data_IF_623926938012
#
_entry.id   IF_623926938012
#
_cell.length_a   1.000
_cell.length_b   1.000
_cell.length_c   1.000
_cell.angle_alpha   90.00
_cell.angle_beta   90.00
_cell.angle_gamma   90.00
#
_symmetry.space_group_name_H-M   'P 1'
#
loop_
_entity.id
_entity.type
_entity.pdbx_description
1 polymer ?
#
# COMPACT_ATOMS: atom_id res chain seq x y z
N UNK A 1 -31.17 -24.55 0.23
CA UNK A 1 -30.90 -24.39 1.66
C UNK A 1 -29.35 -23.97 1.86
N UNK A 2 -28.92 -24.35 0.82
CA UNK A 2 -26.91 -23.81 1.34
C UNK A 2 -26.76 -22.36 0.70
N UNK A 3 -27.84 -22.18 -0.34
CA UNK A 3 -27.98 -20.40 -1.07
C UNK A 3 -28.58 -19.84 0.07
N UNK A 4 -29.57 -19.99 0.73
CA UNK A 4 -29.90 -19.36 1.82
C UNK A 4 -29.33 -18.56 2.62
N UNK A 5 -27.92 -19.89 3.25
CA UNK A 5 -27.09 -19.21 4.14
C UNK A 5 -25.67 -18.53 3.50
N UNK A 6 -25.45 -18.37 2.39
CA UNK A 6 -24.77 -17.52 1.35
C UNK A 6 -24.87 -16.36 1.19
N UNK A 7 -26.22 -16.36 0.85
CA UNK A 7 -26.98 -15.16 -0.24
C UNK A 7 -27.89 -14.63 0.58
N UNK A 8 -28.29 -13.38 -0.05
CA UNK A 8 -28.83 -12.24 -0.18
C UNK A 8 -30.50 -12.92 0.45
N UNK A 9 -31.11 -14.06 -0.30
CA UNK A 9 -32.80 -14.11 -0.20
C UNK A 9 -32.70 -14.63 1.11
N UNK A 10 -32.45 -14.99 2.40
CA UNK A 10 -32.74 -15.37 3.49
C UNK A 10 -33.02 -14.25 4.09
N UNK A 11 -32.50 -12.45 3.63
CA UNK A 11 -32.24 -11.08 4.32
C UNK A 11 -33.73 -10.40 3.54
N UNK A 12 -34.44 -11.06 2.64
CA UNK A 12 -36.09 -10.26 2.30
C UNK A 12 -37.15 -10.56 3.04
N UNK A 13 -36.90 -11.35 4.26
CA UNK A 13 -37.66 -10.98 5.41
C UNK A 13 -37.14 -9.78 6.64
N UNK A 14 -35.79 -9.75 6.59
CA UNK A 14 -35.49 -9.12 7.34
C UNK A 14 -34.97 -7.49 7.24
N UNK A 15 -34.79 -6.74 8.31
CA UNK A 15 -35.08 -5.47 8.24
C UNK A 15 -33.71 -4.48 7.63
N UNK A 16 -32.87 -5.33 6.61
CA UNK A 16 -31.22 -4.95 6.11
C UNK A 16 -31.45 -6.20 5.05
N UNK A 17 -30.87 -5.22 3.74
CA UNK A 17 -30.74 -6.14 2.68
C UNK A 17 -29.46 -6.83 2.71
N UNK A 18 -29.11 -7.32 2.30
CA UNK A 18 -27.50 -8.46 2.36
C UNK A 18 -27.01 -8.64 0.84
N UNK A 19 -25.65 -8.13 0.74
CA UNK A 19 -25.63 -9.22 -0.78
C UNK A 19 -23.69 -9.17 -0.76
N UNK A 20 -23.32 -10.67 -1.02
CA UNK A 20 -22.31 -10.37 -0.85
C UNK A 20 -21.71 -10.11 -2.59
N UNK A 21 -21.08 -8.38 -2.75
CA UNK A 21 -20.81 -7.86 -3.84
C UNK A 21 -19.46 -8.74 -4.46
N UNK A 22 -19.01 -9.00 -5.48
CA UNK A 22 -17.74 -9.86 -6.62
C UNK A 22 -17.25 -9.22 -8.01
N UNK A 23 -18.60 -7.90 -7.86
CA UNK A 23 -18.15 -7.21 -9.16
C UNK A 23 -16.64 -6.83 -9.36
N UNK A 24 -15.65 -6.54 -8.38
CA UNK A 24 -14.44 -5.78 -8.30
C UNK A 24 -13.54 -7.24 -8.69
N UNK A 25 -12.86 -7.02 -9.78
CA UNK A 25 -11.99 -8.48 -10.65
C UNK A 25 -10.28 -7.64 -10.72
N UNK A 26 -10.72 -6.07 -9.86
CA UNK A 26 -9.10 -5.43 -10.26
C UNK A 26 -8.86 -4.34 -11.63
N UNK A 27 -10.03 -4.58 -12.45
CA UNK A 27 -10.06 -3.89 -13.87
C UNK A 27 -11.62 -3.06 -13.79
N UNK A 28 -12.53 -3.73 -13.11
CA UNK A 28 -14.15 -3.70 -12.98
C UNK A 28 -14.01 -2.64 -11.43
N UNK A 29 -13.98 -0.97 -11.77
CA UNK A 29 -14.37 -0.40 -9.96
C UNK A 29 -15.56 -1.03 -10.20
N UNK A 30 -15.53 -0.89 -8.45
CA UNK A 30 -16.44 -0.72 -7.38
C UNK A 30 -16.96 -2.25 -7.00
N UNK A 31 -18.33 -2.23 -7.32
CA UNK A 31 -19.50 -2.83 -6.81
C UNK A 31 -20.88 -2.47 -7.62
N UNK A 32 -21.87 -3.51 -7.44
CA UNK A 32 -23.21 -2.94 -8.30
C UNK A 32 -23.93 -2.16 -7.31
N UNK A 33 -24.62 -1.01 -8.09
CA UNK A 33 -25.67 -0.36 -7.41
C UNK A 33 -26.34 -1.19 -6.79
N UNK A 34 -27.25 -0.78 -5.89
CA UNK A 34 -28.45 -1.39 -5.27
C UNK A 34 -29.46 -1.60 -6.08
N UNK A 35 -30.57 -1.31 -6.78
CA UNK A 35 -31.37 -0.91 -7.85
C UNK A 35 -30.53 -2.55 -9.16
N UNK A 36 -29.80 -2.65 -9.14
CA UNK A 36 -29.26 -3.81 -10.13
C UNK A 36 -29.44 -5.29 -9.12
N UNK A 37 -29.29 -5.21 -7.99
CA UNK A 37 -28.77 -6.26 -7.28
C UNK A 37 -30.64 -6.36 -6.32
N UNK A 38 -31.10 -5.36 -6.15
CA UNK A 38 -32.94 -5.77 -5.24
C UNK A 38 -33.28 -4.87 -5.70
N UNK A 39 -35.17 -5.22 -6.42
CA UNK A 39 -35.83 -4.40 -6.76
C UNK A 39 -36.53 -3.12 -5.39
N UNK A 40 -36.48 -3.87 -3.91
CA UNK A 40 -36.73 -3.32 -2.51
C UNK A 40 -36.21 -2.30 -2.52
N UNK A 41 -35.88 -1.61 -2.59
CA UNK A 41 -35.42 0.27 -2.50
C UNK A 41 -35.87 0.51 -0.73
N UNK A 42 -36.79 0.37 0.05
CA UNK A 42 -37.16 0.62 1.21
C UNK A 42 -36.45 0.29 2.26
N UNK A 43 -35.70 -0.83 1.99
CA UNK A 43 -34.29 -1.39 3.15
C UNK A 43 -33.54 -0.91 2.91
N UNK A 44 -32.66 -0.59 4.08
CA UNK A 44 -31.28 -0.34 4.27
C UNK A 44 -30.15 -1.66 3.49
N UNK A 45 -29.64 -1.08 2.10
CA UNK A 45 -28.66 -2.11 1.64
C UNK A 45 -27.40 -2.25 2.01
N UNK A 46 -26.92 -3.52 2.50
CA UNK A 46 -25.58 -4.11 3.28
C UNK A 46 -24.54 -4.65 2.12
N UNK A 47 -23.42 -4.21 1.46
CA UNK A 47 -22.43 -5.40 0.91
C UNK A 47 -21.80 -6.05 1.89
N UNK A 48 -22.04 -6.93 1.86
CA UNK A 48 -21.67 -7.99 3.58
C UNK A 48 -20.45 -8.37 3.42
N UNK A 49 -19.74 -8.95 1.66
CA UNK A 49 -18.52 -9.31 1.50
C UNK A 49 -18.43 -8.49 0.22
N UNK A 50 -17.02 -8.82 0.05
CA UNK A 50 -16.30 -8.00 -1.44
C UNK A 50 -14.47 -8.22 -1.15
N UNK A 51 -13.92 -8.40 -2.20
CA UNK A 51 -12.79 -8.62 -2.37
C UNK A 51 -12.30 -10.41 -2.12
N UNK A 52 -13.16 -11.33 -1.83
CA UNK A 52 -12.85 -12.16 -0.74
C UNK A 52 -12.05 -13.24 -1.74
N UNK A 53 -11.51 -13.34 -2.89
CA UNK A 53 -10.98 -14.45 -3.27
C UNK A 53 -10.29 -14.57 -4.07
N UNK A 54 -9.74 -13.57 -5.10
CA UNK A 54 -9.25 -13.08 -6.17
C UNK A 54 -7.55 -12.75 -5.95
N UNK A 55 -7.04 -12.10 -4.80
CA UNK A 55 -6.26 -11.82 -4.99
C UNK A 55 -5.11 -12.06 -3.73
N UNK A 56 -4.89 -13.23 -3.79
CA UNK A 56 -3.91 -13.27 -2.47
C UNK A 56 -2.32 -12.59 -2.48
N UNK A 57 -2.39 -12.25 -1.17
CA UNK A 57 -1.10 -11.23 -0.62
C UNK A 57 -0.68 -11.05 0.47
N UNK A 58 0.79 -11.83 0.09
CA UNK A 58 1.57 -11.86 1.43
C UNK A 58 2.80 -11.04 1.70
N UNK A 59 2.81 -10.73 2.96
CA UNK A 59 3.95 -9.51 3.62
C UNK A 59 5.31 -9.65 2.29
N UNK A 60 5.45 -10.33 2.34
CA UNK A 60 6.97 -10.44 1.34
C UNK A 60 6.67 -11.15 -0.17
N UNK A 61 5.30 -10.69 -0.47
CA UNK A 61 5.02 -10.73 -2.09
C UNK A 61 6.15 -9.32 -2.37
N UNK A 62 6.23 -9.21 -3.76
CA UNK A 62 6.51 -7.61 -4.59
C UNK A 62 6.09 -6.90 -4.58
N UNK A 63 6.48 -5.38 -4.22
CA UNK A 63 5.74 -4.35 -4.18
C UNK A 63 4.39 -3.75 -5.15
N UNK A 64 4.82 -4.42 -5.92
CA UNK A 64 3.38 -3.78 -7.11
C UNK A 64 2.52 -5.18 -6.39
N UNK A 65 2.31 -5.82 -6.20
CA UNK A 65 1.49 -6.90 -5.99
C UNK A 65 0.34 -6.12 -4.68
N UNK A 66 1.45 -6.27 -3.20
CA UNK A 66 1.47 -5.55 -2.24
C UNK A 66 0.72 -4.19 -2.34
N UNK A 67 0.92 -3.63 -3.10
CA UNK A 67 0.19 -1.59 -3.59
C UNK A 67 -0.91 -2.38 -4.16
N UNK A 68 -1.66 -2.92 -5.34
CA UNK A 68 -2.33 -3.22 -6.02
C UNK A 68 -3.59 -4.31 -4.82
N UNK A 69 -2.95 -5.05 -4.33
CA UNK A 69 -4.21 -5.40 -2.87
C UNK A 69 -4.43 -4.26 -2.49
N UNK A 70 -3.74 -3.02 -1.67
CA UNK A 70 -4.39 -2.25 -1.07
C UNK A 70 -5.33 -1.56 -2.09
N UNK A 71 -4.85 -1.49 -3.04
CA UNK A 71 -5.64 0.00 -4.67
C UNK A 71 -6.99 -1.24 -4.43
N UNK A 72 -7.42 -2.22 -4.44
CA UNK A 72 -8.39 -3.07 -4.65
C UNK A 72 -9.29 -2.89 -3.48
N UNK A 73 -8.75 -2.99 -2.91
CA UNK A 73 -9.50 -2.12 -0.91
C UNK A 73 -10.56 -1.14 -1.68
N UNK A 74 -9.31 -0.16 -1.70
CA UNK A 74 -9.52 1.49 -2.28
C UNK A 74 -10.36 1.65 -3.23
N UNK A 75 -10.52 0.84 -3.97
CA UNK A 75 -11.60 0.72 -5.86
C UNK A 75 -12.60 0.56 -5.55
N UNK A 76 -13.16 -0.62 -3.96
CA UNK A 76 -14.76 -1.01 -3.49
C UNK A 76 -15.27 0.13 -2.59
N UNK A 77 -13.91 0.53 -1.93
CA UNK A 77 -14.56 1.23 -0.95
C UNK A 77 -15.15 2.83 -1.48
N UNK A 78 -14.23 3.52 -2.37
CA UNK A 78 -14.65 4.49 -3.17
C UNK A 78 -15.99 4.67 -3.52
N UNK A 79 -16.33 3.26 -4.74
CA UNK A 79 -17.52 3.05 -5.29
C UNK A 79 -19.04 2.66 -4.10
N UNK A 80 -18.28 2.50 -2.67
CA UNK A 80 -19.49 2.26 -2.10
C UNK A 80 -19.80 3.75 -1.68
N UNK A 81 -18.69 4.46 -0.94
CA UNK A 81 -19.13 5.76 -0.74
C UNK A 81 -19.74 6.79 -1.78
N UNK A 82 -19.60 6.47 -2.78
CA UNK A 82 -20.26 7.15 -4.14
C UNK A 82 -21.43 6.72 -4.11
N UNK A 83 -22.16 5.96 -3.77
CA UNK A 83 -23.18 5.40 -3.24
C UNK A 83 -24.28 5.94 -2.37
N UNK A 84 -25.43 6.36 -2.42
CA UNK A 84 -26.04 7.15 -1.46
C UNK A 84 -27.03 5.87 -0.54
N UNK A 85 -27.63 4.99 -1.19
CA UNK A 85 -28.25 3.90 -0.98
C UNK A 85 -27.72 2.41 -0.43
N UNK A 86 -26.14 2.55 -0.55
CA UNK A 86 -25.33 1.69 0.28
C UNK A 86 -24.98 2.13 1.98
N UNK A 87 -26.01 1.41 2.39
CA UNK A 87 -25.72 1.91 4.55
C UNK A 87 -24.02 1.19 4.83
N UNK A 88 -23.61 0.80 4.00
CA UNK A 88 -21.94 0.41 4.31
C UNK A 88 -21.72 -1.41 3.78
N UNK A 89 -20.67 -1.76 4.19
CA UNK A 89 -20.10 -2.35 3.56
C UNK A 89 -18.55 -3.35 4.13
N UNK A 90 -18.63 -4.49 4.58
CA UNK A 90 -17.47 -5.47 4.80
C UNK A 90 -16.73 -6.19 3.84
N UNK A 91 -15.32 -5.94 3.95
CA UNK A 91 -14.36 -6.39 3.26
C UNK A 91 -13.70 -7.82 3.16
N UNK A 92 -13.74 -8.91 2.65
CA UNK A 92 -13.17 -10.13 2.98
C UNK A 92 -11.65 -10.03 3.14
N UNK A 93 -10.89 -10.22 3.86
CA UNK A 93 -11.31 -9.87 5.49
C UNK A 93 -10.44 -8.92 5.80
N UNK A 94 -10.62 -9.79 7.71
CA UNK A 94 -9.45 -9.01 8.37
C UNK A 94 -8.37 -9.39 8.62
N UNK A 95 -8.16 -10.57 8.50
CA UNK A 95 -6.83 -11.82 8.63
C UNK A 95 -6.67 -12.65 8.10
N UNK A 96 -5.31 -12.94 8.13
CA UNK A 96 -5.00 -14.25 6.90
C UNK A 96 -5.41 -15.43 7.89
N UNK A 97 -6.16 -16.14 7.14
CA UNK A 97 -6.52 -17.51 7.92
C UNK A 97 -6.17 -18.91 7.50
N UNK A 98 -6.14 -20.29 8.69
CA UNK A 98 -6.23 -21.25 7.91
C UNK A 98 -6.92 -21.92 7.19
N UNK A 99 -6.85 -22.45 6.17
CA UNK A 99 -7.83 -23.28 5.11
C UNK A 99 -7.88 -24.43 5.25
N UNK A 100 -9.00 -24.84 4.13
CA UNK A 100 -8.74 -26.58 3.86
C UNK A 100 -7.50 -26.74 2.64
N UNK A 101 -7.26 -28.11 2.78
CA UNK A 101 -6.21 -28.62 1.78
C UNK A 101 -6.41 -28.28 0.43
N UNK A 102 -8.03 -28.57 -0.02
CA UNK A 102 -8.18 -28.53 -1.54
C UNK A 102 -8.59 -26.37 -1.81
N UNK A 103 -8.27 -25.71 -0.81
CA UNK A 103 -8.49 -23.97 -1.07
C UNK A 103 -7.37 -23.30 -0.78
N UNK A 104 -6.93 -22.74 -1.30
CA UNK A 104 -5.36 -21.54 -1.25
C UNK A 104 -4.60 -22.18 -1.77
N UNK A 105 -3.13 -21.72 -1.53
CA UNK A 105 -1.62 -22.20 -1.66
C UNK A 105 -1.43 -23.45 -1.00
N UNK A 106 -0.43 -24.13 -1.40
CA UNK A 106 -0.45 -25.37 -0.96
C UNK A 106 0.62 -25.59 0.39
N UNK A 107 0.22 -24.06 1.48
CA UNK A 107 0.43 -23.95 2.87
C UNK A 107 -0.69 -24.09 3.76
N UNK A 108 -1.55 -24.46 3.08
CA UNK A 108 -3.02 -24.25 3.56
C UNK A 108 -3.59 -23.16 4.03
N UNK A 109 -2.97 -21.66 3.64
CA UNK A 109 -3.12 -20.52 4.16
C UNK A 109 -3.88 -19.56 3.43
N UNK A 110 -5.04 -19.28 3.55
CA UNK A 110 -5.56 -17.79 2.96
C UNK A 110 -4.93 -16.59 2.86
N UNK A 111 -4.30 -16.01 2.14
CA UNK A 111 -3.42 -14.75 1.97
C UNK A 111 -4.79 -13.78 1.75
N UNK A 112 -5.81 -13.79 2.08
CA UNK A 112 -7.00 -12.15 1.80
C UNK A 112 -6.75 -11.21 2.38
N UNK A 113 -6.61 -11.60 3.94
CA UNK A 113 -6.64 -10.28 4.90
C UNK A 113 -6.29 -8.82 4.80
N UNK A 114 -6.43 -8.26 5.09
CA UNK A 114 -5.76 -6.92 5.11
C UNK A 114 -4.39 -7.16 5.97
N UNK A 115 -4.71 -8.01 7.14
CA UNK A 115 -3.57 -7.88 7.90
C UNK A 115 -2.86 -9.38 7.70
N UNK A 116 -1.68 -10.13 8.26
CA UNK A 116 -1.40 -11.36 8.38
C UNK A 116 -2.26 -11.98 9.83
N UNK A 117 -2.21 -13.24 9.77
CA UNK A 117 -2.31 -13.95 10.77
C UNK A 117 -2.34 -13.88 12.31
N UNK A 118 -1.15 -13.27 12.50
CA UNK A 118 -0.56 -12.77 13.33
C UNK A 118 -0.77 -11.42 13.68
N UNK A 119 -1.63 -10.37 13.13
CA UNK A 119 -2.56 -9.25 12.98
C UNK A 119 -1.58 -8.53 12.67
N UNK A 120 -0.67 -8.74 12.18
CA UNK A 120 0.60 -7.44 11.54
C UNK A 120 -0.33 -7.08 9.99
N UNK A 121 -0.36 -5.60 10.03
CA UNK A 121 -0.94 -4.85 9.32
C UNK A 121 0.41 -4.67 7.84
N UNK A 122 -0.95 -5.22 6.66
CA UNK A 122 -0.36 -5.20 5.44
C UNK A 122 -0.53 -3.79 4.53
N UNK A 123 -0.35 -3.39 3.75
CA UNK A 123 -0.53 -2.14 3.18
C UNK A 123 -2.49 -1.64 2.65
N UNK A 124 -3.09 -2.94 2.62
CA UNK A 124 -4.51 -2.95 2.25
C UNK A 124 -4.86 -2.36 3.52
N UNK A 125 -4.79 -2.74 4.95
CA UNK A 125 -5.39 -2.07 6.23
C UNK A 125 -4.79 -0.42 6.06
N UNK A 126 -4.00 -0.20 5.18
CA UNK A 126 -3.67 1.26 5.73
C UNK A 126 -4.79 2.24 5.24
N UNK A 127 -5.35 1.52 4.15
CA UNK A 127 -6.74 2.17 3.72
C UNK A 127 -7.50 2.17 4.29
N UNK A 128 -7.86 1.48 4.99
CA UNK A 128 -9.09 1.82 6.31
C UNK A 128 -9.18 2.21 7.41
N UNK A 129 -7.47 2.34 7.67
CA UNK A 129 -7.13 3.44 8.89
C UNK A 129 -6.66 4.41 8.26
N UNK A 130 -6.93 5.24 7.04
CA UNK A 130 -7.05 6.49 6.55
C UNK A 130 -8.15 7.31 6.89
N UNK A 131 -9.06 6.57 7.12
CA UNK A 131 -10.51 6.85 7.27
C UNK A 131 -11.27 7.63 8.61
N UNK A 132 -10.08 7.05 9.47
CA UNK A 132 -10.22 7.89 10.77
C UNK A 132 -9.22 8.96 11.36
N UNK A 133 -9.92 9.87 11.87
CA UNK A 133 -8.49 11.43 12.02
C UNK A 133 -7.95 11.53 13.40
N UNK A 134 -8.50 10.14 14.25
CA UNK A 134 -7.88 10.03 15.41
C UNK A 134 -6.44 10.02 15.82
N UNK A 135 -5.79 8.88 14.59
CA UNK A 135 -4.41 8.03 15.06
C UNK A 135 -4.05 8.45 13.11
N UNK A 136 -2.43 9.77 13.31
CA UNK A 136 -1.91 9.62 12.67
C UNK A 136 -1.42 8.19 11.81
N UNK A 137 -2.10 8.28 10.41
CA UNK A 137 -1.61 7.41 9.31
C UNK A 137 -1.03 8.09 8.49
N UNK A 138 0.56 7.48 8.13
CA UNK A 138 1.39 7.40 7.41
C UNK A 138 2.25 6.55 6.21
N UNK A 139 1.86 5.84 5.37
CA UNK A 139 2.39 4.69 4.52
C UNK A 139 2.73 4.98 3.15
N UNK A 140 3.72 4.75 3.11
CA UNK A 140 4.31 4.26 1.18
C UNK A 140 4.55 3.15 1.31
N UNK A 141 3.92 2.98 -0.16
CA UNK A 141 3.47 1.27 -0.56
C UNK A 141 4.25 0.56 -1.15
N UNK A 142 5.65 1.44 -1.02
CA UNK A 142 7.29 0.96 -1.45
C UNK A 142 8.12 0.93 -0.65
N UNK A 143 9.79 0.64 -0.11
CA UNK A 143 10.39 0.59 0.33
C UNK A 143 11.19 1.73 -0.07
N UNK A 144 11.18 2.04 -1.69
CA UNK A 144 12.22 3.31 -2.36
C UNK A 144 13.17 2.81 -2.39
N UNK A 145 13.58 1.35 -1.99
CA UNK A 145 15.10 0.70 -1.93
C UNK A 145 15.14 0.16 -3.73
N UNK A 146 15.30 1.10 -4.69
CA UNK A 146 14.52 0.09 -6.41
C UNK A 146 15.88 -0.17 -6.41
N UNK A 147 15.84 -1.44 -7.05
CA UNK A 147 17.75 -2.23 -8.05
C UNK A 147 17.90 -2.91 -6.87
N UNK A 148 17.62 -3.06 -5.20
CA UNK A 148 18.80 -3.66 -4.36
C UNK A 148 17.82 -5.28 -4.19
N UNK A 149 16.45 -4.92 -4.55
CA UNK A 149 15.80 -6.44 -4.11
C UNK A 149 14.82 -6.43 -5.96
N UNK A 150 14.50 -7.70 -6.32
CA UNK A 150 13.96 -8.15 -7.32
C UNK A 150 12.56 -7.96 -7.18
N UNK A 151 11.89 -7.98 -5.93
CA UNK A 151 10.66 -7.00 -5.48
C UNK A 151 10.48 -5.90 -5.18
N UNK A 152 11.56 -5.26 -5.47
CA UNK A 152 11.70 -3.77 -5.38
C UNK A 152 11.24 -3.18 -6.82
N UNK A 153 10.15 -2.54 -7.06
CA UNK A 153 10.54 -1.46 -8.19
C UNK A 153 9.49 0.04 -8.30
N UNK A 154 9.91 0.86 -8.99
CA UNK A 154 9.24 2.14 -8.82
C UNK A 154 7.65 2.20 -9.57
N UNK A 155 7.57 1.19 -10.23
CA UNK A 155 5.92 1.17 -10.73
C UNK A 155 4.94 2.54 -10.00
N UNK A 156 4.01 2.04 -9.92
CA UNK A 156 2.88 2.86 -9.69
C UNK A 156 2.92 2.61 -7.68
N UNK A 157 3.35 3.65 -7.09
CA UNK A 157 3.81 4.36 -6.04
C UNK A 157 2.52 5.01 -5.39
N UNK A 158 2.18 4.81 -4.01
CA UNK A 158 1.40 5.45 -2.92
C UNK A 158 0.97 6.07 -1.97
N UNK A 159 0.69 7.06 -1.67
CA UNK A 159 1.10 7.39 -0.12
C UNK A 159 -0.56 7.28 0.32
N UNK A 160 -0.27 6.27 1.41
CA UNK A 160 -1.57 6.60 2.37
C UNK A 160 -1.53 7.72 3.03
N UNK A 161 -2.36 8.35 3.45
CA UNK A 161 -2.33 8.90 4.63
C UNK A 161 -3.74 10.21 5.16
N UNK A 162 -3.98 9.90 5.92
CA UNK A 162 -5.13 10.60 6.98
C UNK A 162 -4.61 12.31 7.08
N UNK A 163 -3.56 12.54 6.81
CA UNK A 163 -3.25 14.31 7.14
C UNK A 163 -3.72 15.02 5.73
N UNK A 164 -3.96 16.26 6.19
CA UNK A 164 -4.33 17.33 5.36
C UNK A 164 -3.37 17.61 4.02
N UNK A 165 -1.73 17.16 4.18
CA UNK A 165 -1.16 16.82 3.01
C UNK A 165 0.32 16.19 3.42
N UNK A 166 1.17 15.39 2.24
CA UNK A 166 2.27 14.66 2.75
C UNK A 166 2.99 15.65 2.13
N UNK A 167 4.24 16.20 2.12
CA UNK A 167 5.97 16.38 1.55
C UNK A 167 6.48 15.56 1.26
N UNK A 168 7.07 15.71 0.24
CA UNK A 168 8.02 14.68 -0.15
C UNK A 168 9.33 15.42 -0.58
N UNK A 169 10.33 14.82 0.46
CA UNK A 169 11.60 15.25 -0.15
C UNK A 169 12.63 14.14 -1.09
N UNK A 170 13.53 15.06 -1.83
CA UNK A 170 14.60 13.88 -1.39
C UNK A 170 16.10 14.12 -1.84
N UNK A 171 16.80 13.52 -0.71
CA UNK A 171 18.13 14.27 -0.27
C UNK A 171 17.88 15.60 0.37
N UNK A 172 17.23 15.35 1.18
CA UNK A 172 16.47 17.16 1.71
C UNK A 172 15.67 17.89 0.96
N UNK A 173 15.86 18.24 -0.32
CA UNK A 173 15.62 18.84 -1.58
C UNK A 173 13.70 18.67 -1.48
N UNK A 174 12.96 19.39 -1.45
CA UNK A 174 11.77 19.36 -1.26
C UNK A 174 11.37 18.83 -3.28
N UNK A 175 10.45 18.10 -3.34
CA UNK A 175 9.95 17.63 -4.71
C UNK A 175 8.31 18.09 -4.90
N UNK A 176 7.77 17.68 -4.03
CA UNK A 176 6.26 18.11 -4.37
C UNK A 176 5.22 17.90 -3.02
N UNK A 177 4.20 18.42 -2.73
CA UNK A 177 3.12 18.63 -1.76
C UNK A 177 1.83 17.76 -2.24
N UNK A 178 1.80 16.52 -1.85
CA UNK A 178 -0.12 15.91 -2.00
C UNK A 178 -0.38 16.54 -0.89
N UNK A 179 -1.79 15.84 -1.51
CA UNK A 179 -3.23 16.60 -1.45
C UNK A 179 -3.87 15.62 -1.15
N UNK A 180 -5.28 15.32 -0.51
CA UNK A 180 -6.58 14.37 -0.93
C UNK A 180 -6.88 14.85 -1.76
N UNK A 181 -7.44 15.66 -2.72
CA UNK A 181 -8.19 16.28 -4.03
C UNK A 181 -7.06 15.58 -5.12
N UNK A 182 -6.02 15.33 -4.88
CA UNK A 182 -4.86 14.51 -6.13
C UNK A 182 -5.38 13.16 -6.21
N UNK A 183 -6.08 12.71 -5.13
CA UNK A 183 -6.16 11.04 -5.64
C UNK A 183 -7.76 11.03 -6.69
N UNK A 184 -7.44 10.31 -7.22
CA UNK A 184 -8.45 9.56 -7.78
C UNK A 184 -9.94 9.45 -7.18
N UNK A 185 -9.65 9.34 -5.83
CA UNK A 185 -10.68 8.58 -4.75
C UNK A 185 -11.46 9.22 -4.76
N UNK A 186 -12.67 10.21 -5.65
CA UNK A 186 -13.28 11.31 -5.28
C UNK A 186 -14.22 11.15 -3.90
N UNK A 187 -14.62 9.89 -3.51
CA UNK A 187 -15.39 9.55 -2.58
C UNK A 187 -14.87 8.82 -1.43
N UNK A 188 -13.93 9.16 -1.44
CA UNK A 188 -13.03 8.67 0.19
C UNK A 188 -12.51 10.19 0.59
N UNK A 189 -12.54 10.17 1.47
CA UNK A 189 -11.84 11.32 2.63
C UNK A 189 -10.70 11.47 2.43
N UNK A 190 -9.20 10.79 2.65
CA UNK A 190 -8.44 10.12 2.22
C UNK A 190 -7.81 9.11 1.29
N UNK A 191 -8.52 8.74 0.07
CA UNK A 191 -8.15 8.16 -0.67
C UNK A 191 -6.17 7.49 -1.17
N UNK A 192 -6.14 7.04 -1.71
CA UNK A 192 -4.59 6.79 -2.15
C UNK A 192 -4.06 7.73 -3.27
N UNK A 193 -2.96 8.41 -3.14
CA UNK A 193 -2.20 9.48 -3.85
C UNK A 193 -0.97 8.43 -4.48
N UNK A 194 -1.44 8.48 -5.64
CA UNK A 194 -0.35 8.43 -6.56
C UNK A 194 0.79 9.35 -6.69
N UNK A 195 2.07 8.63 -6.39
CA UNK A 195 3.58 9.42 -6.67
C UNK A 195 3.80 9.29 -7.98
N UNK A 196 3.61 11.11 -8.31
CA UNK A 196 3.51 11.03 -9.93
C UNK A 196 4.95 11.81 -10.02
N UNK A 197 5.80 12.34 -9.09
CA UNK A 197 7.16 13.34 -9.39
C UNK A 197 8.11 12.60 -8.78
N UNK A 198 9.06 12.37 -9.03
CA UNK A 198 10.58 11.95 -8.53
C UNK A 198 11.66 13.21 -8.49
N UNK A 199 11.63 14.13 -9.59
CA UNK A 199 12.07 15.10 -9.95
C UNK A 199 12.41 16.44 -9.64
N UNK A 200 11.03 17.02 -9.27
CA UNK A 200 10.40 18.53 -8.95
C UNK A 200 10.94 19.14 -10.18
N UNK A 201 11.43 20.39 -9.62
CA UNK A 201 12.55 21.93 -9.97
C UNK A 201 14.01 21.93 -10.45
N UNK A 202 14.13 20.08 -10.31
CA UNK A 202 16.06 19.90 -10.26
C UNK A 202 16.44 20.13 -11.66
N UNK A 203 15.88 19.36 -12.96
CA UNK A 203 15.88 19.92 -14.19
C UNK A 203 16.24 21.28 -14.32
N UNK A 204 15.10 22.55 -13.78
CA UNK A 204 15.11 23.99 -14.61
C UNK A 204 16.12 24.32 -13.54
N UNK A 205 16.73 24.10 -12.19
CA UNK A 205 17.18 24.72 -11.06
C UNK A 205 18.79 24.27 -11.42
N UNK A 206 19.01 22.73 -11.87
CA UNK A 206 20.23 22.28 -12.20
C UNK A 206 21.04 22.08 -12.91
N UNK A 207 20.37 21.95 -14.45
CA UNK A 207 20.37 21.55 -15.65
C UNK A 207 20.15 23.41 -16.89
N UNK A 208 19.99 23.98 -15.82
CA UNK A 208 19.35 25.12 -16.67
C UNK A 208 18.48 25.37 -17.83
N UNK A 209 17.72 24.25 -17.80
CA UNK A 209 16.24 24.32 -18.89
C UNK A 209 15.70 25.48 -18.59
N UNK A 210 14.75 25.54 -19.42
CA UNK A 210 13.77 26.62 -19.87
C UNK A 210 12.53 25.93 -18.92
N UNK A 211 11.76 26.95 -17.88
CA UNK A 211 10.61 26.09 -17.15
C UNK A 211 10.14 25.43 -18.19
N UNK A 212 9.42 25.46 -19.32
CA UNK A 212 8.51 25.06 -20.01
C UNK A 212 9.45 23.36 -20.54
N UNK A 213 10.36 23.43 -20.53
CA UNK A 213 11.28 22.21 -21.55
C UNK A 213 11.39 21.13 -20.04
N UNK A 214 12.04 22.19 -19.04
CA UNK A 214 12.33 21.05 -17.47
C UNK A 214 11.45 20.19 -17.15
N UNK A 215 9.98 21.05 -17.21
CA UNK A 215 8.77 20.08 -17.41
C UNK A 215 8.08 19.28 -18.20
N UNK A 216 8.12 19.47 -19.40
CA UNK A 216 8.04 18.77 -20.21
C UNK A 216 8.50 17.67 -20.11
N UNK A 217 10.43 17.43 -19.90
CA UNK A 217 10.98 16.39 -19.91
C UNK A 217 10.83 15.71 -18.45
N UNK A 218 10.79 16.20 -17.01
CA UNK A 218 10.30 15.49 -16.17
C UNK A 218 8.90 14.89 -15.74
N UNK A 219 7.88 15.61 -16.97
CA UNK A 219 6.95 14.78 -16.58
C UNK A 219 7.09 13.49 -17.65
N UNK A 220 7.76 13.44 -18.82
CA UNK A 220 8.17 12.43 -19.17
C UNK A 220 9.03 10.92 -18.96
N UNK A 221 9.84 11.60 -18.10
CA UNK A 221 10.70 10.58 -17.40
C UNK A 221 9.79 10.28 -16.00
N UNK A 222 9.26 10.98 -15.68
CA UNK A 222 8.39 10.32 -14.09
C UNK A 222 7.54 9.58 -14.47
N UNK A 223 7.00 9.19 -16.06
CA UNK A 223 6.04 8.36 -16.69
C UNK A 223 6.73 6.93 -16.78
N UNK A 224 8.06 7.27 -17.71
CA UNK A 224 9.05 6.17 -17.59
C UNK A 224 9.67 5.56 -16.15
N UNK A 225 9.65 6.65 -15.26
CA UNK A 225 9.69 5.81 -13.95
C UNK A 225 8.60 4.62 -13.51
N UNK A 226 7.89 5.16 -13.98
CA UNK A 226 6.77 4.60 -13.06
C UNK A 226 5.97 3.31 -14.06
N UNK A 227 6.61 3.27 -15.27
CA UNK A 227 6.34 1.61 -16.16
C UNK A 227 7.77 1.42 -16.10
N UNK A 228 8.12 0.83 -17.12
CA UNK A 228 9.17 -0.02 -17.21
C UNK A 228 10.23 0.98 -18.59
N UNK A 229 11.52 0.80 -18.31
CA UNK A 229 12.37 1.36 -19.25
C UNK A 229 12.37 0.51 -20.61
N UNK A 230 12.03 -0.58 -20.71
CA UNK A 230 11.90 -1.58 -21.16
C UNK A 230 10.62 -1.31 -22.47
N UNK A 231 9.49 -0.56 -21.92
CA UNK A 231 8.34 0.05 -22.49
C UNK A 231 7.98 1.44 -22.28
N UNK A 232 8.20 1.97 -23.74
CA UNK A 232 8.01 3.48 -23.51
C UNK A 232 6.57 3.57 -23.85
N UNK A 233 5.74 3.99 -23.35
CA UNK A 233 3.97 4.18 -23.47
C UNK A 233 4.35 4.70 -24.81
N UNK A 234 3.64 4.71 -25.88
CA UNK A 234 3.36 5.43 -27.17
C UNK A 234 2.71 7.01 -27.46
N UNK A 235 2.40 7.23 -26.05
CA UNK A 235 1.63 8.68 -25.74
C UNK A 235 2.68 9.40 -25.72
N UNK A 236 3.90 8.71 -25.09
CA UNK A 236 5.68 9.69 -24.93
C UNK A 236 6.16 10.14 -26.25
N UNK A 237 5.75 9.15 -27.58
CA UNK A 237 6.66 9.49 -28.80
C UNK A 237 6.35 10.99 -29.78
N UNK A 238 5.24 11.61 -29.17
CA UNK A 238 5.61 13.35 -29.35
C UNK A 238 6.05 13.74 -28.86
N UNK A 239 6.10 13.67 -27.21
CA UNK A 239 6.94 14.17 -26.61
C UNK A 239 8.65 14.16 -26.59
N UNK A 240 9.13 13.06 -26.99
CA UNK A 240 10.38 12.42 -27.65
C UNK A 240 10.89 12.90 -28.81
N UNK A 241 10.36 13.02 -29.88
CA UNK A 241 10.38 13.65 -31.05
C UNK A 241 10.39 15.31 -30.95
N UNK A 242 9.45 16.12 -30.29
CA UNK A 242 9.43 17.71 -29.76
C UNK A 242 11.19 17.54 -29.26
N UNK A 243 11.37 16.95 -28.27
CA UNK A 243 12.43 17.05 -27.50
C UNK A 243 13.76 16.41 -28.39
N UNK A 244 13.77 15.65 -29.04
CA UNK A 244 14.92 15.51 -29.98
C UNK A 244 14.95 16.83 -31.24
N UNK A 245 14.03 17.12 -32.04
CA UNK A 245 13.89 18.13 -32.67
C UNK A 245 14.15 19.53 -32.34
N UNK A 246 13.07 19.96 -31.27
CA UNK A 246 12.90 21.26 -31.20
C UNK A 246 13.85 22.04 -29.90
N UNK A 247 14.63 20.34 -28.96
CA UNK A 247 15.28 21.03 -27.74
C UNK A 247 16.97 20.88 -28.32
N UNK A 248 16.99 19.70 -29.10
CA UNK A 248 18.08 19.15 -29.61
C UNK A 248 18.12 18.44 -28.79
N UNK A 249 17.84 17.69 -27.74
CA UNK A 249 17.97 16.77 -26.85
C UNK A 249 18.35 15.20 -27.66
N UNK A 250 19.02 14.44 -27.31
CA UNK A 250 19.54 13.51 -27.79
C UNK A 250 19.10 12.27 -27.17
N UNK A 251 19.03 11.29 -27.06
CA UNK A 251 18.56 9.92 -26.67
C UNK A 251 19.35 9.81 -25.00
N UNK A 252 20.56 9.69 -25.20
CA UNK A 252 22.07 9.51 -24.87
C UNK A 252 22.30 10.65 -23.03
N UNK A 253 21.56 11.61 -23.81
CA UNK A 253 21.29 12.85 -22.72
C UNK A 253 20.14 12.83 -21.95
N UNK A 254 19.01 12.36 -22.21
CA UNK A 254 18.01 11.94 -21.95
C UNK A 254 17.96 10.83 -20.62
N UNK A 255 19.27 9.81 -21.51
CA UNK A 255 19.54 8.88 -20.40
C UNK A 255 20.58 9.12 -19.36
N UNK A 256 21.50 9.96 -19.10
CA UNK A 256 22.29 10.72 -18.50
C UNK A 256 20.68 11.10 -16.95
N UNK A 257 20.23 12.13 -17.87
CA UNK A 257 19.25 12.49 -17.06
C UNK A 257 18.63 11.79 -16.01
N UNK A 258 18.08 10.73 -16.66
CA UNK A 258 17.65 9.73 -16.17
C UNK A 258 17.90 9.07 -15.21
N UNK A 259 19.36 8.34 -14.97
CA UNK A 259 20.09 8.16 -14.39
C UNK A 259 20.46 8.63 -13.58
N UNK A 260 20.62 10.22 -13.52
CA UNK A 260 20.79 10.88 -12.70
C UNK A 260 19.72 11.61 -11.55
N UNK A 261 18.65 11.69 -12.03
CA UNK A 261 17.93 11.97 -11.24
C UNK A 261 16.53 11.24 -10.72
N UNK A 262 16.23 10.27 -11.63
CA UNK A 262 15.48 8.50 -11.43
C UNK A 262 16.10 7.68 -10.91
N UNK A 263 17.12 7.08 -12.12
CA UNK A 263 17.82 5.56 -11.78
C UNK A 263 18.66 5.44 -10.41
N UNK A 264 19.25 6.40 -10.19
CA UNK A 264 20.16 6.30 -8.61
C UNK A 264 20.99 5.74 -8.87
N UNK A 265 21.69 4.71 -10.10
CA UNK A 265 22.74 4.23 -10.38
C UNK A 265 23.98 4.55 -10.15
N UNK A 266 24.93 3.99 -9.25
CA UNK A 266 26.44 4.41 -9.21
C UNK A 266 26.79 6.21 -8.33
N UNK A 267 25.25 6.39 -7.84
CA UNK A 267 25.32 8.28 -7.58
C UNK A 267 25.46 8.00 -5.93
N UNK A 268 25.49 8.39 -5.11
CA UNK A 268 25.11 9.09 -3.68
C UNK A 268 24.00 7.78 -3.42
N UNK A 269 23.62 7.65 -2.40
CA UNK A 269 22.27 7.18 -2.01
C UNK A 269 20.94 7.78 -1.35
N UNK A 270 20.21 7.50 -2.38
CA UNK A 270 19.07 8.75 -2.05
C UNK A 270 18.17 8.25 -0.88
N UNK A 271 18.03 9.41 -0.63
CA UNK A 271 17.14 9.73 1.29
C UNK A 271 15.84 9.82 0.58
N UNK A 272 15.00 9.50 0.87
CA UNK A 272 13.73 9.95 0.44
C UNK A 272 13.09 10.52 1.71
N UNK A 273 12.40 11.50 2.14
CA UNK A 273 11.21 11.97 3.18
C UNK A 273 10.35 12.34 3.14
N UNK A 274 9.13 12.00 3.70
CA UNK A 274 7.72 11.99 3.36
C UNK A 274 7.29 12.75 4.83
N UNK A 275 6.65 14.19 5.16
CA UNK A 275 6.16 14.81 6.31
C UNK A 275 4.81 14.56 6.45
N UNK A 276 3.68 13.82 6.96
CA UNK A 276 2.75 14.06 6.94
C UNK A 276 1.99 15.11 7.61
N UNK A 277 1.76 16.67 7.28
CA UNK A 277 0.81 17.53 7.72
C UNK A 277 -0.32 17.61 8.10
N UNK A 278 -1.10 18.14 8.83
CA UNK A 278 -2.18 18.34 9.96
C UNK A 278 -2.09 19.67 10.35
N UNK A 279 -3.18 20.39 10.36
CA UNK A 279 -3.25 21.76 10.80
C UNK A 279 -1.62 22.86 10.76
N UNK A 280 -1.12 22.56 10.10
CA UNK A 280 0.32 23.34 9.66
C UNK A 280 1.27 22.44 10.11
N UNK A 281 1.51 21.81 10.95
CA UNK A 281 2.15 20.90 11.99
C UNK A 281 2.88 19.47 11.47
N UNK A 282 3.86 19.17 11.13
CA UNK A 282 4.16 17.72 10.83
C UNK A 282 3.55 17.17 12.22
N UNK A 283 2.76 15.98 11.92
CA UNK A 283 2.22 14.92 12.50
C UNK A 283 2.72 13.70 12.40
N UNK A 284 3.45 13.73 11.38
CA UNK A 284 4.37 12.11 11.34
C UNK A 284 5.57 11.76 10.06
N UNK A 285 6.53 11.37 10.45
CA UNK A 285 7.84 11.37 9.03
C UNK A 285 7.88 9.74 8.83
N UNK A 286 8.08 10.05 7.71
CA UNK A 286 8.33 8.56 7.60
C UNK A 286 9.77 8.85 6.21
N UNK A 287 10.96 8.09 6.71
CA UNK A 287 12.07 7.97 5.76
C UNK A 287 12.40 7.06 5.34
N UNK A 288 12.71 6.78 3.80
CA UNK A 288 12.95 5.77 3.06
C UNK A 288 14.86 5.65 2.30
N UNK A 289 15.33 4.90 2.61
CA UNK A 289 17.01 4.86 2.30
C UNK A 289 17.33 3.54 1.90
N UNK A 290 18.20 3.14 0.94
CA UNK A 290 19.07 2.08 0.93
C UNK A 290 19.61 1.56 2.24
N UNK A 291 19.15 -0.04 2.62
CA UNK A 291 19.37 -0.84 4.14
C UNK A 291 20.87 -0.76 4.06
N UNK A 292 21.19 0.27 5.04
CA UNK A 292 23.01 -0.15 5.45
C UNK A 292 22.78 -0.25 6.82
N UNK A 293 21.89 -1.15 7.60
CA UNK A 293 21.82 -1.89 8.61
C UNK A 293 20.67 -1.96 9.14
N UNK A 294 20.50 -3.55 9.81
CA UNK A 294 19.38 -4.18 10.49
C UNK A 294 19.12 -4.39 11.23
N UNK A 295 18.06 -4.13 12.12
CA UNK A 295 18.31 -4.18 13.22
C UNK A 295 16.93 -5.19 13.93
N UNK A 296 16.60 -5.88 15.07
CA UNK A 296 15.27 -6.66 15.31
C UNK A 296 14.41 -5.86 16.51
N UNK A 297 13.49 -5.59 16.41
CA UNK A 297 12.75 -4.58 16.74
C UNK A 297 11.69 -5.68 17.75
N UNK A 298 11.47 -5.94 19.02
CA UNK A 298 10.45 -7.25 19.77
C UNK A 298 9.46 -5.89 20.38
N UNK A 299 8.25 -6.26 20.20
CA UNK A 299 6.91 -5.63 20.70
C UNK A 299 5.98 -6.75 21.55
N UNK A 300 6.03 -6.99 23.13
CA UNK A 300 4.81 -7.74 23.52
C UNK A 300 3.49 -6.76 23.35
N UNK A 301 2.79 -7.67 23.44
CA UNK A 301 1.11 -6.67 23.80
C UNK A 301 0.81 -6.58 25.21
N UNK A 302 1.55 -6.81 26.19
CA UNK A 302 1.64 -6.61 27.66
C UNK A 302 3.08 -7.38 28.06
N UNK A 303 3.38 -6.97 29.35
CA UNK A 303 4.28 -7.62 29.75
C UNK A 303 3.99 -7.67 31.37
N UNK A 304 3.28 -7.31 31.66
CA UNK A 304 2.85 -8.77 33.18
C UNK A 304 2.21 -9.65 32.84
N UNK A 305 2.40 -10.81 33.06
CA UNK A 305 1.17 -12.05 33.31
C UNK A 305 1.11 -11.93 34.58
N UNK A 306 -0.08 -12.46 34.59
CA UNK A 306 -1.03 -12.79 35.42
C UNK A 306 -1.72 -14.15 35.61
N UNK A 307 -1.57 -15.18 36.18
CA UNK A 307 -2.45 -16.65 36.83
C UNK A 307 -2.99 -16.52 37.63
N UNK A 308 -4.12 -17.15 37.05
CA UNK A 308 -5.73 -17.13 38.20
C UNK A 308 -6.37 -18.52 37.98
N UNK A 309 -7.32 -18.77 36.83
CA UNK A 309 -7.79 -20.09 36.89
C UNK A 309 -6.84 -20.99 35.23
N UNK A 310 -6.50 -20.22 34.53
CA UNK A 310 -5.34 -20.50 33.96
C UNK A 310 -4.34 -19.79 33.73
N UNK A 311 -3.02 -20.51 32.77
CA UNK A 311 -2.17 -19.14 32.85
C UNK A 311 -2.22 -18.17 31.65
N UNK A 312 -1.48 -17.31 31.69
CA UNK A 312 -1.63 -15.73 30.91
C UNK A 312 -0.76 -15.76 30.00
N UNK A 313 -0.89 -15.09 28.75
CA UNK A 313 -0.44 -15.24 27.61
C UNK A 313 0.20 -14.26 26.86
N UNK A 314 1.44 -13.38 27.04
CA UNK A 314 1.37 -12.58 25.97
C UNK A 314 2.24 -12.83 24.74
N UNK A 315 1.73 -12.03 23.54
CA UNK A 315 2.37 -11.70 22.28
C UNK A 315 3.47 -10.95 21.89
N UNK A 316 4.63 -11.94 21.60
CA UNK A 316 5.61 -10.96 21.17
C UNK A 316 6.14 -11.12 19.62
N UNK A 317 5.76 -9.55 19.14
CA UNK A 317 5.80 -9.66 17.97
C UNK A 317 7.46 -9.29 17.56
N UNK A 318 8.08 -9.99 16.60
CA UNK A 318 9.49 -9.81 16.59
C UNK A 318 9.54 -9.18 14.82
N UNK A 319 10.52 -8.27 14.52
CA UNK A 319 10.68 -7.47 12.95
C UNK A 319 11.91 -7.30 12.81
N UNK A 320 12.50 -7.56 11.76
CA UNK A 320 13.38 -7.07 10.89
C UNK A 320 13.48 -5.42 10.45
N UNK A 321 14.07 -4.80 11.08
CA UNK A 321 13.68 -3.17 10.85
C UNK A 321 15.23 -2.47 10.33
N UNK A 322 14.82 -1.41 9.55
CA UNK A 322 15.97 -0.65 8.88
C UNK A 322 16.49 0.35 10.09
N UNK A 323 17.36 1.11 9.71
CA UNK A 323 17.92 2.61 11.11
C UNK A 323 16.79 3.32 11.29
N UNK A 324 15.51 3.35 10.14
CA UNK A 324 14.61 4.32 10.48
C UNK A 324 13.13 3.63 11.11
N UNK A 325 13.47 2.35 11.39
CA UNK A 325 11.86 1.43 11.82
C UNK A 325 11.40 1.02 10.97
N UNK A 326 11.75 1.28 9.40
CA UNK A 326 10.55 0.58 8.46
C UNK A 326 10.99 -0.95 8.28
N UNK A 327 9.81 -1.50 8.13
CA UNK A 327 9.71 -3.16 8.47
C UNK A 327 10.67 -3.97 7.07
N UNK A 328 11.33 -4.75 6.87
CA UNK A 328 12.28 -4.93 6.02
C UNK A 328 11.55 -6.41 5.09
N UNK A 329 10.43 -6.59 4.38
CA UNK A 329 9.65 -7.12 3.74
C UNK A 329 10.16 -8.51 3.31
N UNK A 330 11.66 -8.16 3.03
CA UNK A 330 12.52 -9.13 1.91
C UNK A 330 13.39 -9.65 2.71
N UNK A 331 13.12 -9.51 4.27
CA UNK A 331 14.37 -10.39 5.35
C UNK A 331 13.93 -11.32 5.74
N UNK A 332 14.07 -12.50 5.63
CA UNK A 332 13.70 -14.06 5.71
C UNK A 332 14.46 -15.08 6.98
N UNK A 333 16.17 -14.16 7.35
CA UNK A 333 16.64 -14.18 8.59
C UNK A 333 16.06 -15.36 9.35
N UNK A 334 16.84 -16.30 10.36
CA UNK A 334 15.98 -17.03 11.29
C UNK A 334 16.40 -16.60 12.36
N UNK A 335 15.46 -16.46 13.28
CA UNK A 335 15.57 -16.11 15.08
C UNK A 335 14.99 -16.61 15.78
N UNK A 336 16.64 -17.39 16.88
CA UNK A 336 16.75 -17.91 17.26
C UNK A 336 15.86 -16.86 19.04
N UNK A 337 14.83 -17.24 19.99
CA UNK A 337 14.55 -17.18 20.82
C UNK A 337 14.83 -17.82 22.39
N UNK A 338 14.59 -17.22 23.29
CA UNK A 338 15.32 -17.94 24.25
C UNK A 338 14.25 -17.31 25.75
N UNK A 339 14.07 -18.18 26.41
CA UNK A 339 13.23 -17.42 27.65
C UNK A 339 14.06 -18.36 29.09
N UNK A 340 13.83 -17.33 30.13
CA UNK A 340 14.06 -17.34 31.55
C UNK A 340 13.68 -16.82 32.72
N UNK A 341 13.63 -17.62 33.39
CA UNK A 341 12.58 -17.52 34.26
C UNK A 341 11.28 -18.05 34.18
N UNK A 342 10.49 -17.63 35.46
CA UNK A 342 9.00 -18.53 35.34
C UNK A 342 8.23 -18.71 33.97
N UNK A 343 8.73 -18.94 32.76
CA UNK A 343 8.08 -18.26 31.60
C UNK A 343 8.61 -19.56 30.71
N UNK A 344 7.53 -19.56 29.65
CA UNK A 344 7.85 -20.69 28.64
C UNK A 344 7.51 -20.01 27.54
N UNK A 345 8.33 -20.75 25.94
CA UNK A 345 7.94 -20.06 25.08
C UNK A 345 6.56 -21.06 24.14
N UNK A 346 5.41 -20.52 23.69
CA UNK A 346 4.22 -21.32 23.07
C UNK A 346 5.01 -20.76 21.71
N UNK A 347 5.35 -22.36 21.18
CA UNK A 347 5.71 -22.30 19.96
C UNK A 347 7.43 -22.61 19.51
N UNK A 348 7.69 -22.86 18.51
CA UNK A 348 8.87 -23.31 17.99
C UNK A 348 10.35 -22.20 18.72
N UNK A 349 11.12 -22.87 18.98
CA UNK A 349 12.25 -21.58 19.60
C UNK A 349 13.12 -20.53 18.37
N UNK A 350 13.14 -21.21 17.38
CA UNK A 350 13.73 -20.77 16.16
C UNK A 350 12.77 -20.68 15.42
N UNK A 351 12.43 -19.33 14.33
CA UNK A 351 11.51 -18.68 13.66
C UNK A 351 12.37 -18.19 12.38
N UNK A 352 11.77 -18.66 10.97
CA UNK A 352 12.46 -17.24 10.22
C UNK A 352 11.16 -15.92 10.09
N UNK A 353 11.72 -15.08 9.74
CA UNK A 353 10.93 -13.81 9.90
C UNK A 353 10.66 -13.85 8.63
N UNK A 354 9.45 -14.09 8.05
CA UNK A 354 8.68 -13.85 6.96
C UNK A 354 7.92 -13.25 6.60
N UNK A 355 8.80 -11.56 6.00
CA UNK A 355 7.92 -9.92 5.72
C UNK A 355 8.74 -9.60 6.57
N UNK A 356 9.55 -10.00 7.40
CA UNK A 356 10.41 -9.02 8.30
C UNK A 356 10.08 -9.14 9.60
#
# INVERSE_FOLDING_TARGET
>A
IAQCLVGSEMCIRDSVYTYNDFLHDGETPGCDPKKKVTSDTDKPYLISEYNGHMYPTKAFDNEERRSEHAIRHANVLDAVAGQEDIAGSFGWCMFDYNTHKDFGSGDRICYHGVMDMFRNPKLAASVYACEQDEIPVLQITSSMDIGEHPGCNRGNLYILSNADSVRMYKNDRFIKEYRPEMSPYKHLKHGPILIDDFIGDALEKNERFRPKHAKEMADAMNIVARGSLNHIPKRLYPTALKLALLYHIDFVEVTKLYTKYIGDWGGTATVYRFDAIKDGKVIKSVTKEPVNGIRLQAEADHTNLTEHHSYDVALVRIRAVDAHGNVLPFYQEPVRITAEGDIAIIGPDTIALQGG
#
